data_IF_606008492978
#
_entry.id   IF_606008492978
#
_cell.length_a   1.000
_cell.length_b   1.000
_cell.length_c   1.000
_cell.angle_alpha   90.00
_cell.angle_beta   90.00
_cell.angle_gamma   90.00
#
_symmetry.space_group_name_H-M   'P 1'
#
loop_
_entity.id
_entity.type
_entity.pdbx_description
1 polymer ?
#
# COMPACT_ATOMS: atom_id res chain seq x y z
N UNK A 1 -12.73 6.62 -12.98
CA UNK A 1 -13.94 7.34 -12.46
C UNK A 1 -15.25 7.12 -11.99
N UNK A 2 -15.98 6.11 -12.42
CA UNK A 2 -17.14 5.53 -12.24
C UNK A 2 -16.99 4.99 -10.88
N UNK A 3 -16.11 4.64 -9.94
CA UNK A 3 -16.55 4.18 -8.68
C UNK A 3 -16.25 5.47 -7.75
N UNK A 4 -15.80 6.78 -8.43
CA UNK A 4 -16.06 7.47 -7.85
C UNK A 4 -17.28 8.46 -7.54
N UNK A 5 -17.53 8.28 -8.96
CA UNK A 5 -18.89 9.04 -9.32
C UNK A 5 -20.59 8.41 -8.40
N UNK A 6 -20.16 7.13 -8.22
CA UNK A 6 -20.83 6.51 -7.46
C UNK A 6 -21.52 6.94 -6.12
N UNK A 7 -20.65 7.79 -5.58
CA UNK A 7 -21.06 8.90 -4.15
C UNK A 7 -21.99 9.74 -4.39
N UNK A 8 -22.66 10.16 -5.99
CA UNK A 8 -23.81 10.90 -6.19
C UNK A 8 -25.51 9.98 -6.11
N UNK A 9 -25.29 8.68 -6.19
CA UNK A 9 -25.83 7.60 -5.57
C UNK A 9 -26.04 7.64 -4.19
N UNK A 10 -27.27 7.13 -3.63
CA UNK A 10 -27.36 7.18 -2.36
C UNK A 10 -27.23 5.35 -2.43
N UNK A 11 -27.06 5.45 -1.02
CA UNK A 11 -26.20 3.61 -0.81
C UNK A 11 -27.24 2.60 -0.63
N UNK A 12 -26.58 1.94 -1.30
CA UNK A 12 -27.15 0.63 -2.07
C UNK A 12 -26.81 -0.38 -2.65
N UNK A 13 -27.60 -1.14 -3.22
CA UNK A 13 -27.01 -1.91 -4.43
C UNK A 13 -26.46 -1.30 -5.58
N UNK A 14 -27.47 -0.40 -6.32
CA UNK A 14 -26.70 0.57 -7.42
C UNK A 14 -26.01 1.00 -7.32
N UNK A 15 -25.43 1.49 -5.80
CA UNK A 15 -24.25 1.98 -5.69
C UNK A 15 -23.05 1.29 -5.67
N UNK A 16 -23.29 0.37 -5.06
CA UNK A 16 -21.84 -1.00 -5.02
C UNK A 16 -21.73 -1.27 -6.34
N UNK A 17 -22.73 -1.42 -7.48
CA UNK A 17 -22.59 -2.32 -8.69
C UNK A 17 -21.62 -1.30 -8.76
N UNK A 18 -21.00 0.01 -9.03
CA UNK A 18 -20.26 0.69 -9.74
C UNK A 18 -18.66 0.27 -9.08
N UNK A 19 -18.52 -0.72 -8.30
CA UNK A 19 -17.39 -1.52 -8.38
C UNK A 19 -17.36 -3.04 -9.12
N UNK A 20 -18.13 -3.42 -9.82
CA UNK A 20 -18.22 -4.27 -11.05
C UNK A 20 -17.79 -3.98 -12.23
N UNK A 21 -17.53 -2.81 -12.63
CA UNK A 21 -16.23 -2.79 -13.54
C UNK A 21 -14.71 -2.52 -13.29
N UNK A 22 -14.30 -2.20 -11.55
CA UNK A 22 -13.46 -3.33 -11.27
C UNK A 22 -13.00 -4.41 -11.53
N UNK A 23 -14.30 -4.90 -11.13
CA UNK A 23 -13.98 -6.51 -11.38
C UNK A 23 -13.97 -6.71 -12.47
N UNK A 24 -14.83 -6.48 -13.61
CA UNK A 24 -14.56 -6.40 -14.79
C UNK A 24 -13.15 -6.53 -15.76
N UNK A 25 -12.67 -5.32 -15.40
CA UNK A 25 -11.50 -4.84 -15.50
C UNK A 25 -10.08 -5.81 -15.14
N UNK A 26 -10.36 -6.71 -13.91
CA UNK A 26 -9.52 -7.39 -13.82
C UNK A 26 -10.14 -9.09 -14.47
N UNK A 27 -10.92 -9.28 -15.00
CA UNK A 27 -11.46 -10.50 -16.14
C UNK A 27 -10.69 -10.52 -17.17
N UNK A 28 -10.88 -8.74 -17.44
CA UNK A 28 -10.17 -8.26 -18.72
C UNK A 28 -8.69 -8.14 -19.49
N UNK A 29 -7.70 -7.60 -17.65
CA UNK A 29 -6.59 -7.77 -17.87
C UNK A 29 -6.25 -9.16 -17.85
N UNK A 30 -6.90 -10.79 -17.52
CA UNK A 30 -6.09 -11.75 -17.15
C UNK A 30 -6.69 -12.26 -19.01
N UNK A 31 -8.04 -11.82 -19.51
CA UNK A 31 -7.97 -12.74 -20.54
C UNK A 31 -7.42 -12.26 -21.80
N UNK A 32 -7.26 -10.81 -21.77
CA UNK A 32 -6.87 -10.17 -22.73
C UNK A 32 -5.25 -9.18 -22.76
N UNK A 33 -4.67 -8.85 -21.73
CA UNK A 33 -3.09 -8.50 -21.26
C UNK A 33 -2.52 -8.97 -20.56
N UNK A 34 -2.44 -10.78 -19.82
CA UNK A 34 -1.65 -11.63 -19.72
C UNK A 34 -0.55 -11.55 -20.44
N UNK A 35 0.84 -11.14 -20.08
CA UNK A 35 2.29 -11.42 -20.99
C UNK A 35 2.89 -11.19 -20.15
N UNK A 36 4.09 -12.02 -20.60
CA UNK A 36 5.05 -12.25 -19.42
C UNK A 36 5.92 -11.54 -18.97
N UNK A 37 5.44 -10.06 -18.68
CA UNK A 37 5.25 -8.56 -18.50
C UNK A 37 5.94 -8.16 -17.02
N UNK A 38 7.12 -7.27 -16.52
CA UNK A 38 6.51 -6.78 -15.29
C UNK A 38 5.78 -5.89 -15.02
N UNK A 39 5.34 -4.76 -16.02
CA UNK A 39 4.46 -4.13 -16.63
C UNK A 39 3.00 -4.81 -16.02
N UNK A 40 2.89 -6.21 -16.53
CA UNK A 40 1.42 -7.39 -16.41
C UNK A 40 1.22 -7.36 -15.03
N UNK A 41 2.52 -7.89 -14.48
CA UNK A 41 2.34 -8.14 -12.99
C UNK A 41 2.07 -6.53 -11.92
N UNK A 42 2.60 -5.42 -12.26
CA UNK A 42 2.57 -4.56 -11.85
C UNK A 42 0.84 -3.64 -12.07
N UNK A 43 0.54 -4.22 -13.22
CA UNK A 43 -1.29 -3.46 -13.38
C UNK A 43 -2.06 -4.19 -12.66
N UNK A 44 -1.94 -5.62 -12.70
CA UNK A 44 -2.21 -6.61 -12.04
C UNK A 44 -2.50 -6.52 -10.54
N UNK A 45 -1.38 -6.13 -9.41
CA UNK A 45 -1.00 -6.08 -8.50
C UNK A 45 -2.05 -4.28 -8.35
N UNK A 46 -1.94 -3.30 -9.27
CA UNK A 46 -2.47 -2.32 -8.65
C UNK A 46 -4.10 -2.42 -8.56
N UNK A 47 -4.44 -3.18 -9.94
CA UNK A 47 -6.08 -3.31 -10.36
C UNK A 47 -6.80 -4.44 -8.80
N UNK A 48 -6.05 -5.50 -8.07
CA UNK A 48 -5.96 -6.07 -6.60
C UNK A 48 -6.53 -4.86 -5.85
N UNK A 49 -5.59 -3.74 -5.65
CA UNK A 49 -5.62 -2.75 -5.02
C UNK A 49 -6.83 -2.08 -5.27
N UNK A 50 -6.56 -1.46 -6.10
CA UNK A 50 -8.24 -1.02 -6.75
C UNK A 50 -9.62 -1.59 -6.10
N UNK A 51 -9.55 -3.09 -6.07
CA UNK A 51 -10.87 -3.83 -5.63
C UNK A 51 -10.69 -3.80 -4.11
N UNK A 52 -9.69 -4.03 -3.78
CA UNK A 52 -9.86 -3.60 -1.92
C UNK A 52 -10.27 -2.49 -1.72
N UNK A 53 -9.52 -1.42 -2.41
CA UNK A 53 -9.99 -0.36 -2.14
C UNK A 53 -12.08 0.01 -2.19
N UNK A 54 -12.24 -0.29 -3.41
CA UNK A 54 -13.60 -0.76 -3.34
C UNK A 54 -14.30 -1.09 -2.81
N UNK A 55 -14.07 -2.46 -2.42
CA UNK A 55 -14.75 -3.59 -1.20
C UNK A 55 -14.42 -2.56 0.88
N UNK A 56 -13.64 -2.28 0.79
CA UNK A 56 -13.49 -1.22 1.89
C UNK A 56 -14.24 -0.22 2.27
N UNK A 57 -13.88 0.77 0.56
CA UNK A 57 -15.05 1.89 1.04
C UNK A 57 -16.75 1.87 0.46
N UNK A 58 -17.01 0.86 -0.38
CA UNK A 58 -18.26 0.67 -0.57
C UNK A 58 -18.88 -0.22 -0.07
N UNK A 59 -18.17 -1.29 0.17
CA UNK A 59 -18.97 -2.83 0.60
C UNK A 59 -19.44 -2.90 2.02
N UNK A 60 -18.04 -2.93 2.43
CA UNK A 60 -18.10 -2.90 4.12
C UNK A 60 -18.39 -1.34 4.71
N UNK A 61 -17.73 -0.24 4.19
CA UNK A 61 -18.11 1.06 4.74
C UNK A 61 -19.51 2.18 4.38
N UNK A 62 -19.83 2.67 4.53
CA UNK A 62 -20.85 4.01 3.94
C UNK A 62 -19.89 4.80 4.44
N UNK A 63 -19.59 5.57 3.00
CA UNK A 63 -18.47 6.83 3.31
C UNK A 63 -18.42 7.69 4.01
N UNK A 64 -19.80 8.18 3.66
CA UNK A 64 -20.71 9.73 4.45
C UNK A 64 -20.49 9.35 5.69
N UNK A 65 -20.84 7.96 6.64
CA UNK A 65 -20.54 7.90 8.08
C UNK A 65 -19.37 7.59 8.65
N UNK A 66 -18.92 6.97 7.78
CA UNK A 66 -17.40 6.42 8.22
C UNK A 66 -16.46 6.97 8.13
N UNK A 67 -16.18 7.85 7.56
CA UNK A 67 -14.83 8.65 7.11
C UNK A 67 -15.40 10.12 7.12
N UNK A 68 -14.10 10.75 7.78
CA UNK A 68 -14.01 11.98 7.84
C UNK A 68 -12.56 12.88 7.90
N UNK A 69 -12.23 13.53 7.41
CA UNK A 69 -11.22 14.22 7.36
C UNK A 69 -10.44 14.78 9.35
N UNK A 70 -9.53 14.76 9.15
CA UNK A 70 -9.01 15.03 10.58
C UNK A 70 -7.93 16.15 10.90
N UNK A 71 -8.42 17.48 11.56
CA UNK A 71 -8.32 18.44 11.16
C UNK A 71 -7.85 18.98 12.53
N UNK A 72 -6.13 19.58 12.81
CA UNK A 72 -6.14 20.61 14.34
C UNK A 72 -6.35 21.94 14.21
N UNK A 73 -7.31 22.45 14.61
CA UNK A 73 -7.97 23.89 14.76
C UNK A 73 -7.04 24.47 16.16
N UNK A 74 -6.30 25.56 15.99
CA UNK A 74 -5.75 26.14 17.34
C UNK A 74 -6.25 27.25 17.39
N UNK A 75 -7.27 27.40 18.43
CA UNK A 75 -7.68 29.11 18.41
C UNK A 75 -8.03 28.68 20.01
N UNK A 76 -6.82 29.33 20.77
CA UNK A 76 -6.91 29.48 22.39
C UNK A 76 -6.69 28.05 23.53
N UNK A 77 -5.50 27.54 22.96
CA UNK A 77 -5.28 26.41 24.36
C UNK A 77 -5.65 24.29 24.37
N UNK A 78 -6.49 24.49 23.55
CA UNK A 78 -6.87 23.63 23.25
C UNK A 78 -7.34 23.09 21.68
N UNK A 79 -6.29 21.71 21.60
CA UNK A 79 -6.31 21.03 19.98
C UNK A 79 -7.56 20.46 20.18
N UNK A 80 -8.90 21.37 19.39
CA UNK A 80 -9.90 20.53 18.37
C UNK A 80 -9.72 19.74 17.46
N UNK A 81 -9.72 18.87 17.42
CA UNK A 81 -10.24 17.45 16.20
C UNK A 81 -11.50 18.05 15.81
N UNK A 82 -11.44 18.53 14.42
CA UNK A 82 -12.34 19.27 13.27
C UNK A 82 -12.66 17.66 12.81
N UNK A 83 -13.78 17.59 12.80
CA UNK A 83 -14.46 16.13 11.55
C UNK A 83 -14.99 16.70 10.82
N UNK A 84 -14.22 16.62 9.60
CA UNK A 84 -15.15 17.21 8.23
C UNK A 84 -15.50 16.20 7.30
N UNK A 85 -17.01 15.72 8.00
CA UNK A 85 -17.74 14.96 7.24
C UNK A 85 -18.08 15.13 5.57
N UNK A 86 -18.39 14.31 4.79
CA UNK A 86 -18.88 14.76 3.25
C UNK A 86 -19.48 15.99 3.27
N UNK A 87 -19.21 17.07 1.97
CA UNK A 87 -20.30 18.08 1.95
C UNK A 87 -21.27 17.43 1.76
N UNK A 88 -22.51 18.59 1.50
CA UNK A 88 -23.80 18.17 1.02
C UNK A 88 -23.80 18.72 -0.27
N UNK A 89 -22.87 19.59 -0.90
CA UNK A 89 -22.74 19.59 -2.44
C UNK A 89 -22.41 18.84 -3.47
N UNK A 90 -22.59 18.52 -4.31
CA UNK A 90 -22.57 17.30 -5.11
C UNK A 90 -21.06 17.07 -5.75
N UNK A 91 -20.68 18.64 -6.51
CA UNK A 91 -19.33 18.65 -6.63
C UNK A 91 -18.56 18.71 -5.35
N UNK A 92 -18.62 18.89 -4.38
CA UNK A 92 -17.96 19.03 -3.13
C UNK A 92 -17.73 17.48 -2.32
N UNK A 93 -19.07 16.85 -2.75
CA UNK A 93 -19.17 15.40 -2.21
C UNK A 93 -17.69 14.64 -3.53
N UNK A 94 -18.04 14.85 -4.25
CA UNK A 94 -17.22 14.24 -5.64
C UNK A 94 -15.85 14.16 -5.46
N UNK A 95 -15.60 15.44 -5.12
CA UNK A 95 -13.55 15.76 -4.42
C UNK A 95 -13.67 15.38 -3.37
N UNK A 96 -14.61 15.48 -2.18
CA UNK A 96 -14.27 14.83 -1.00
C UNK A 96 -13.82 13.11 -1.18
N UNK A 97 -14.45 12.94 -1.85
CA UNK A 97 -14.36 11.23 -2.09
C UNK A 97 -13.63 11.10 -3.26
N UNK A 98 -12.91 11.65 -3.91
CA UNK A 98 -12.13 11.71 -4.86
C UNK A 98 -10.88 11.43 -4.01
N UNK A 99 -10.79 12.28 -3.29
CA UNK A 99 -9.39 12.40 -2.36
C UNK A 99 -9.33 11.04 -1.34
N UNK A 100 -10.23 11.05 -0.96
CA UNK A 100 -10.53 9.53 -0.19
C UNK A 100 -10.19 8.12 -0.44
N UNK A 101 -10.51 8.08 -2.17
CA UNK A 101 -10.07 6.99 -2.91
C UNK A 101 -8.73 7.31 -2.99
N UNK A 102 -7.93 8.16 -3.18
CA UNK A 102 -6.56 8.45 -3.64
C UNK A 102 -5.60 8.05 -2.62
N UNK A 103 -6.21 8.84 -1.56
CA UNK A 103 -5.67 8.46 0.06
C UNK A 103 -5.71 6.92 0.51
N UNK A 104 -4.95 6.49 0.34
CA UNK A 104 -4.49 4.64 0.21
C UNK A 104 -4.11 4.42 1.51
N UNK A 105 -3.11 5.79 1.90
CA UNK A 105 -3.22 5.36 3.85
C UNK A 105 -3.96 6.06 4.79
N UNK A 106 -4.84 7.03 3.96
CA UNK A 106 -5.46 7.56 5.37
C UNK A 106 -4.87 8.66 5.49
N UNK A 107 -3.96 9.55 5.15
CA UNK A 107 -3.67 10.90 5.59
C UNK A 107 -4.55 12.05 5.65
N UNK A 108 -4.33 12.45 6.88
CA UNK A 108 -5.32 13.95 7.13
C UNK A 108 -7.03 13.27 7.03
N UNK A 109 -7.16 11.60 7.89
CA UNK A 109 -8.43 11.03 7.50
C UNK A 109 -8.22 10.40 8.80
N UNK A 110 -9.83 9.69 9.38
CA UNK A 110 -9.98 9.20 10.66
C UNK A 110 -9.54 7.54 10.58
N UNK A 111 -8.94 7.24 8.94
CA UNK A 111 -8.39 5.84 8.65
C UNK A 111 -6.81 5.88 8.54
N UNK A 112 -5.98 7.27 9.15
CA UNK A 112 -4.56 6.89 9.01
C UNK A 112 -3.94 6.12 9.50
N UNK A 113 -3.14 5.10 9.12
CA UNK A 113 -2.45 4.20 9.48
C UNK A 113 -1.58 4.49 10.78
N UNK A 114 -1.70 3.36 11.59
CA UNK A 114 -1.00 3.83 13.37
C UNK A 114 0.83 3.61 13.20
N UNK A 115 1.25 3.21 12.12
CA UNK A 115 2.82 3.21 12.06
C UNK A 115 3.28 4.08 10.85
N UNK A 116 2.74 4.96 10.44
CA UNK A 116 3.49 5.84 9.21
C UNK A 116 4.62 5.92 9.90
N UNK A 117 5.75 6.29 9.13
CA UNK A 117 6.40 7.85 9.05
C UNK A 117 6.34 9.39 9.02
N UNK A 118 6.80 9.69 10.14
CA UNK A 118 6.44 11.24 10.03
C UNK A 118 6.30 12.13 8.66
N UNK A 119 5.32 12.46 8.84
CA UNK A 119 5.30 13.45 7.68
C UNK A 119 6.13 15.15 7.76
N UNK A 120 6.26 15.81 6.90
CA UNK A 120 6.96 16.88 6.56
C UNK A 120 6.53 17.93 8.08
N UNK A 121 7.54 18.37 8.86
CA UNK A 121 6.81 19.41 9.56
C UNK A 121 5.99 20.45 9.14
N UNK A 122 5.49 20.72 10.03
CA UNK A 122 4.27 22.39 9.76
C UNK A 122 5.97 23.53 10.16
N UNK A 123 5.87 24.36 8.85
CA UNK A 123 6.88 25.02 8.45
C UNK A 123 8.11 24.68 7.52
N UNK A 124 8.07 23.27 7.17
CA UNK A 124 8.44 22.75 6.29
C UNK A 124 8.30 23.80 4.50
N UNK A 125 9.60 24.56 4.03
CA UNK A 125 9.61 25.12 2.59
C UNK A 125 9.16 24.07 1.42
N UNK A 126 8.14 25.00 1.08
CA UNK A 126 7.77 24.02 -0.21
C UNK A 126 8.90 24.12 -1.49
N UNK A 127 9.74 24.84 -1.52
CA UNK A 127 10.88 24.93 -2.18
C UNK A 127 12.15 23.82 -1.82
N UNK A 128 12.45 23.91 -0.77
CA UNK A 128 13.38 23.03 -0.12
C UNK A 128 12.76 21.50 0.01
N UNK A 129 11.70 21.22 0.08
CA UNK A 129 10.85 19.91 -0.05
C UNK A 129 11.01 19.84 -1.32
N UNK A 130 10.92 20.28 -2.03
CA UNK A 130 10.53 19.67 -3.76
C UNK A 130 11.90 19.34 -3.86
N UNK A 131 13.15 20.44 -3.73
CA UNK A 131 14.73 20.27 -3.93
C UNK A 131 14.95 18.65 -3.75
N UNK A 132 14.84 18.88 -2.51
CA UNK A 132 15.21 17.58 -1.55
C UNK A 132 14.99 16.32 -2.18
N UNK A 133 13.54 15.93 -2.46
CA UNK A 133 12.88 14.83 -3.35
C UNK A 133 13.17 15.14 -4.45
N UNK A 134 13.45 15.72 -5.05
CA UNK A 134 13.81 15.54 -6.35
C UNK A 134 15.35 15.21 -6.56
N UNK A 135 16.55 15.60 -5.52
CA UNK A 135 18.01 15.15 -5.27
C UNK A 135 17.23 13.56 -5.37
N UNK A 136 16.28 12.98 -4.08
CA UNK A 136 16.10 11.69 -3.90
C UNK A 136 15.74 11.05 -5.26
N UNK A 137 14.76 11.70 -5.62
CA UNK A 137 14.45 10.76 -7.06
C UNK A 137 15.51 10.27 -8.24
N UNK A 138 16.31 11.48 -8.22
CA UNK A 138 17.71 11.24 -9.00
C UNK A 138 18.36 10.11 -8.49
N UNK A 139 18.47 10.31 -7.42
CA UNK A 139 19.46 9.12 -6.13
C UNK A 139 18.67 7.77 -6.22
N UNK A 140 17.41 7.12 -6.18
CA UNK A 140 16.54 6.28 -6.14
C UNK A 140 16.53 5.74 -7.81
N UNK A 141 17.02 6.52 -8.82
CA UNK A 141 16.95 6.28 -9.97
C UNK A 141 18.01 5.72 -10.29
N UNK A 142 19.38 6.47 -10.26
CA UNK A 142 20.79 5.40 -9.97
C UNK A 142 20.67 4.41 -9.04
N UNK A 143 19.74 3.97 -7.85
CA UNK A 143 19.59 2.89 -7.62
C UNK A 143 18.95 1.77 -8.35
N UNK A 144 17.94 1.97 -9.14
CA UNK A 144 17.70 1.15 -9.74
C UNK A 144 18.53 1.13 -11.20
N UNK A 145 19.14 1.71 -11.44
CA UNK A 145 19.77 1.59 -12.49
C UNK A 145 20.80 0.85 -12.76
N UNK A 146 21.42 0.82 -10.92
CA UNK A 146 22.92 -0.25 -10.66
C UNK A 146 21.88 -1.35 -10.44
N UNK A 147 21.25 -1.34 -9.72
CA UNK A 147 20.44 -2.67 -9.18
C UNK A 147 20.24 -3.59 -10.21
N UNK A 148 19.45 -3.13 -11.50
CA UNK A 148 19.30 -3.23 -12.70
C UNK A 148 20.30 -3.70 -13.20
N UNK A 149 21.54 -3.36 -13.73
CA UNK A 149 22.48 -3.41 -14.15
C UNK A 149 23.28 -4.93 -13.08
N UNK A 150 23.24 -4.86 -12.16
CA UNK A 150 23.99 -5.76 -11.13
C UNK A 150 22.82 -7.39 -11.78
N UNK A 151 21.44 -7.05 -11.86
CA UNK A 151 20.71 -8.21 -12.08
C UNK A 151 21.06 -9.18 -13.40
N UNK A 152 21.47 -8.22 -14.44
CA UNK A 152 21.74 -8.46 -15.58
C UNK A 152 23.34 -9.32 -15.98
N UNK A 153 24.25 -8.76 -15.33
CA UNK A 153 25.37 -9.35 -15.16
C UNK A 153 25.49 -10.18 -14.31
N UNK A 154 24.80 -10.58 -13.18
CA UNK A 154 24.55 -11.40 -12.39
C UNK A 154 23.59 -12.65 -12.73
N UNK A 155 22.90 -12.60 -14.11
CA UNK A 155 21.64 -13.49 -14.70
C UNK A 155 23.07 -15.25 -14.95
N UNK A 156 22.54 -15.98 -13.87
CA UNK A 156 22.89 -17.26 -13.75
C UNK A 156 21.75 -18.11 -14.85
N UNK A 157 22.34 -19.23 -15.52
CA UNK A 157 21.23 -20.20 -16.35
C UNK A 157 20.88 -21.38 -15.21
N UNK A 158 21.58 -21.81 -13.77
CA UNK A 158 20.75 -22.63 -13.18
C UNK A 158 19.73 -21.77 -12.10
N UNK A 159 18.68 -23.32 -11.66
CA UNK A 159 18.04 -22.84 -11.26
C UNK A 159 18.33 -22.12 -9.58
N UNK A 160 17.34 -20.77 -9.32
CA UNK A 160 17.74 -19.83 -8.08
C UNK A 160 18.06 -20.88 -6.77
N UNK A 161 17.05 -21.71 -6.45
CA UNK A 161 17.30 -22.87 -5.26
C UNK A 161 19.01 -24.04 -5.23
N UNK A 162 19.27 -24.21 -6.43
CA UNK A 162 20.50 -24.71 -6.71
C UNK A 162 21.85 -23.83 -6.65
N UNK A 163 21.40 -22.73 -6.23
CA UNK A 163 22.71 -21.48 -6.39
C UNK A 163 23.19 -21.91 -4.84
N UNK A 164 24.59 -21.40 -4.71
CA UNK A 164 24.79 -21.23 -3.25
C UNK A 164 24.02 -19.94 -2.52
N UNK A 165 24.01 -20.10 -1.06
CA UNK A 165 23.20 -19.89 -0.02
C UNK A 165 23.30 -17.94 -0.23
N UNK A 166 24.79 -17.85 -0.24
CA UNK A 166 25.96 -16.20 -0.05
C UNK A 166 25.11 -15.66 -1.26
N UNK A 167 25.05 -16.37 -2.68
CA UNK A 167 24.83 -15.94 -4.12
C UNK A 167 23.10 -15.79 -3.96
N UNK A 168 22.16 -16.76 -3.67
CA UNK A 168 20.91 -16.62 -3.05
C UNK A 168 20.19 -15.38 -2.19
N UNK A 169 20.93 -15.05 -1.29
CA UNK A 169 20.90 -14.19 -0.39
C UNK A 169 20.96 -12.94 -1.02
N UNK A 170 22.12 -12.53 -1.78
CA UNK A 170 22.82 -11.63 -2.42
C UNK A 170 21.88 -11.31 -3.70
N UNK A 171 21.24 -12.19 -4.39
CA UNK A 171 20.64 -11.46 -5.51
C UNK A 171 19.08 -11.20 -5.34
N UNK A 172 18.67 -12.01 -3.89
CA UNK A 172 17.64 -11.41 -3.08
C UNK A 172 17.49 -10.06 -2.57
N UNK A 173 18.41 -9.30 -1.84
CA UNK A 173 18.64 -8.31 -1.57
C UNK A 173 18.60 -7.02 -2.95
N UNK A 174 19.69 -7.89 -4.02
CA UNK A 174 19.73 -7.16 -4.94
C UNK A 174 18.26 -6.38 -5.78
N UNK A 175 17.34 -7.52 -5.60
CA UNK A 175 16.15 -7.42 -6.21
C UNK A 175 15.14 -6.87 -4.84
N UNK A 176 15.43 -6.65 -3.95
CA UNK A 176 14.57 -6.11 -2.67
C UNK A 176 14.94 -4.65 -2.95
N UNK A 177 16.04 -4.17 -2.98
CA UNK A 177 16.29 -2.77 -3.15
C UNK A 177 15.97 -2.35 -4.76
N UNK A 178 16.07 -2.84 -5.96
CA UNK A 178 15.01 -2.56 -6.99
C UNK A 178 13.96 -2.31 -7.01
N UNK A 179 13.27 -3.00 -5.75
CA UNK A 179 11.18 -2.90 -5.93
C UNK A 179 11.27 -1.54 -5.00
N UNK A 180 12.34 -1.42 -4.00
CA UNK A 180 12.24 -0.42 -2.67
C UNK A 180 12.74 0.50 -3.77
N UNK A 181 13.71 1.28 -4.71
CA UNK A 181 13.43 1.92 -5.23
C UNK A 181 12.44 2.63 -6.34
N UNK A 182 11.86 1.22 -7.03
CA UNK A 182 10.69 1.60 -8.05
C UNK A 182 9.62 2.05 -7.16
N UNK A 183 9.05 1.41 -6.12
CA UNK A 183 8.15 1.83 -5.37
C UNK A 183 8.03 3.46 -5.27
N UNK A 184 9.11 3.85 -4.51
CA UNK A 184 9.63 5.05 -3.93
C UNK A 184 9.60 6.07 -4.81
N UNK A 185 10.46 5.57 -5.76
CA UNK A 185 9.99 6.71 -7.00
C UNK A 185 8.66 7.06 -7.56
N UNK A 186 8.09 5.92 -8.05
CA UNK A 186 6.46 6.22 -8.45
C UNK A 186 5.64 7.08 -7.34
N UNK A 187 5.76 6.69 -5.61
CA UNK A 187 5.27 7.92 -5.30
C UNK A 187 5.97 9.14 -5.02
N UNK A 188 7.02 9.44 -4.67
CA UNK A 188 7.90 10.93 -5.50
C UNK A 188 7.47 11.65 -6.46
N UNK A 189 7.63 10.95 -7.55
CA UNK A 189 6.97 11.73 -8.83
C UNK A 189 5.64 12.32 -8.44
N UNK A 190 5.03 11.55 -8.27
CA UNK A 190 3.61 11.91 -7.93
C UNK A 190 3.43 13.21 -6.83
N UNK A 191 4.36 13.00 -5.59
CA UNK A 191 4.51 13.78 -4.66
C UNK A 191 4.87 14.94 -4.79
N UNK A 192 5.91 15.05 -5.75
CA UNK A 192 6.67 16.56 -6.50
C UNK A 192 5.66 17.25 -7.27
N UNK A 193 5.23 16.22 -8.46
CA UNK A 193 4.07 16.92 -8.83
C UNK A 193 2.98 17.66 -8.15
N UNK A 194 2.77 16.82 -7.34
CA UNK A 194 1.03 17.45 -6.77
C UNK A 194 1.42 18.51 -6.01
N UNK A 195 2.57 18.61 -5.23
CA UNK A 195 3.48 20.11 -4.70
C UNK A 195 3.49 21.12 -5.44
N UNK A 196 3.95 20.55 -6.91
CA UNK A 196 4.98 21.89 -8.11
C UNK A 196 3.66 22.36 -8.39
N UNK A 197 2.19 21.41 -8.92
CA UNK A 197 1.10 22.45 -9.12
C UNK A 197 0.50 22.64 -8.05
N UNK A 198 0.57 22.67 -6.85
CA UNK A 198 -0.15 23.13 -5.75
C UNK A 198 -1.59 22.24 -5.30
N UNK A 199 -1.53 21.09 -5.78
CA UNK A 199 -2.95 20.52 -5.40
C UNK A 199 -2.85 20.14 -3.85
N UNK A 200 -1.51 19.66 -3.47
CA UNK A 200 -1.16 19.34 -1.78
C UNK A 200 -0.01 19.82 -1.15
N UNK A 201 0.64 19.87 -0.33
CA UNK A 201 1.06 20.36 0.98
C UNK A 201 2.36 18.99 0.91
N UNK A 202 3.52 19.86 1.35
CA UNK A 202 4.49 18.52 1.85
C UNK A 202 4.20 17.80 2.62
N UNK A 203 3.25 17.77 3.52
CA UNK A 203 2.53 17.64 4.63
C UNK A 203 1.70 16.50 4.21
N UNK A 204 1.46 16.24 3.31
CA UNK A 204 0.19 15.47 2.69
C UNK A 204 1.03 14.28 1.76
N UNK A 205 2.23 14.16 2.04
CA UNK A 205 3.39 13.55 1.52
C UNK A 205 4.36 12.71 2.58
N UNK A 206 3.79 11.81 3.38
CA UNK A 206 4.48 11.30 4.76
C UNK A 206 5.21 10.27 3.88
N UNK A 207 6.61 10.08 4.14
CA UNK A 207 7.49 8.91 3.56
C UNK A 207 6.56 7.35 3.74
N UNK A 208 6.69 6.53 2.83
CA UNK A 208 5.57 5.09 2.53
C UNK A 208 6.46 3.90 3.16
N UNK A 209 8.01 4.67 3.40
CA UNK A 209 8.80 3.66 3.57
C UNK A 209 9.45 4.02 5.09
N UNK A 210 9.68 3.47 6.17
CA UNK A 210 10.48 3.44 7.43
C UNK A 210 11.76 3.62 7.91
N UNK A 211 12.56 4.27 9.00
CA UNK A 211 13.70 3.91 8.76
C UNK A 211 14.35 2.25 8.99
N UNK A 212 14.77 1.84 7.29
CA UNK A 212 15.25 0.13 7.52
C UNK A 212 16.48 0.50 8.28
N UNK A 213 17.68 1.13 9.17
CA UNK A 213 18.62 1.08 9.59
C UNK A 213 18.25 1.29 11.45
N UNK A 214 17.34 1.93 11.89
CA UNK A 214 16.22 1.97 13.02
C UNK A 214 15.63 0.77 13.44
N UNK A 215 14.64 0.27 12.18
CA UNK A 215 13.99 -0.98 12.82
C UNK A 215 13.97 -1.80 12.08
N UNK A 216 14.65 -1.98 11.04
CA UNK A 216 14.71 -3.26 9.67
C UNK A 216 15.63 -4.25 10.24
N UNK A 217 15.20 -5.08 11.50
CA UNK A 217 16.34 -5.74 12.52
C UNK A 217 15.15 -6.92 13.12
N UNK A 218 14.19 -7.13 12.86
CA UNK A 218 12.94 -7.71 12.72
C UNK A 218 12.41 -8.22 12.01
N UNK A 219 11.60 -9.07 11.68
CA UNK A 219 10.64 -9.49 10.53
C UNK A 219 9.56 -8.71 10.79
N UNK A 220 8.80 -8.51 12.08
CA UNK A 220 8.10 -7.92 12.50
C UNK A 220 7.77 -6.16 12.34
N UNK A 221 9.16 -5.72 12.75
CA UNK A 221 9.48 -4.35 11.94
C UNK A 221 9.74 -4.09 10.71
N UNK A 222 10.50 -5.00 9.87
CA UNK A 222 10.31 -4.75 8.49
C UNK A 222 8.70 -4.87 7.99
N UNK A 223 8.13 -5.67 7.79
CA UNK A 223 6.45 -5.15 7.49
C UNK A 223 5.91 -4.05 7.97
N UNK A 224 5.97 -4.27 9.95
CA UNK A 224 5.28 -3.63 10.08
C UNK A 224 5.12 -1.68 10.38
N UNK A 225 6.73 -1.27 10.17
CA UNK A 225 7.28 -0.03 10.06
C UNK A 225 8.36 -0.06 8.83
N UNK A 226 8.63 -0.67 8.20
CA UNK A 226 10.46 -0.31 7.71
C UNK A 226 10.01 -0.21 5.89
N UNK A 227 9.20 -1.45 5.72
CA UNK A 227 8.06 -2.01 4.30
C UNK A 227 6.84 -0.75 3.57
N UNK A 228 6.69 -0.75 2.43
CA UNK A 228 5.92 0.28 2.34
C UNK A 228 4.44 -0.02 2.82
N UNK A 229 3.92 1.46 3.10
CA UNK A 229 2.41 0.91 4.21
C UNK A 229 1.22 1.59 2.94
N UNK A 230 1.53 0.89 1.81
CA UNK A 230 0.34 1.15 0.93
C UNK A 230 0.16 0.08 0.90
N UNK A 231 -0.22 -0.77 1.57
CA UNK A 231 -1.28 -2.23 1.86
C UNK A 231 -1.80 -2.49 3.29
N UNK A 232 -1.23 -1.09 4.15
CA UNK A 232 -1.38 -0.89 5.39
C UNK A 232 -3.12 -1.28 5.58
N UNK A 233 -3.70 -0.18 5.42
CA UNK A 233 -5.60 -0.23 5.19
C UNK A 233 -6.19 -1.39 4.89
N UNK A 234 -5.95 -2.16 3.78
CA UNK A 234 -6.49 -3.69 3.50
C UNK A 234 -6.49 -4.50 4.67
N UNK A 235 -4.80 -5.01 4.80
CA UNK A 235 -4.47 -5.93 5.74
C UNK A 235 -5.11 -5.50 6.99
N UNK A 236 -4.88 -4.46 7.47
CA UNK A 236 -5.51 -4.07 8.75
C UNK A 236 -7.33 -4.53 8.88
N UNK A 237 -8.06 -3.94 7.81
CA UNK A 237 -9.21 -4.21 7.53
C UNK A 237 -9.65 -5.37 7.34
N UNK A 238 -9.12 -6.46 7.11
CA UNK A 238 -9.14 -8.10 6.64
C UNK A 238 -9.19 -8.44 8.31
N UNK A 239 -7.93 -8.30 8.40
CA UNK A 239 -7.67 -8.31 10.31
C UNK A 239 -8.89 -7.97 11.24
N UNK A 240 -8.91 -6.94 10.88
CA UNK A 240 -10.17 -6.22 12.27
C UNK A 240 -11.67 -7.10 11.63
N UNK A 241 -12.44 -7.05 10.51
CA UNK A 241 -13.29 -8.34 10.12
C UNK A 241 -13.21 -9.57 10.04
N UNK A 242 -12.13 -10.28 10.32
CA UNK A 242 -11.86 -11.42 10.69
C UNK A 242 -12.61 -11.33 12.38
N UNK A 243 -11.47 -10.31 13.31
CA UNK A 243 -11.84 -10.38 14.42
C UNK A 243 -13.11 -10.53 15.02
N UNK A 244 -14.05 -9.60 14.27
CA UNK A 244 -15.55 -9.48 14.31
C UNK A 244 -16.42 -10.38 14.15
N UNK A 245 -16.03 -11.12 12.71
CA UNK A 245 -17.03 -12.32 12.36
C UNK A 245 -16.93 -13.59 13.66
N UNK A 246 -15.25 -14.08 13.94
CA UNK A 246 -15.37 -14.98 14.67
C UNK A 246 -15.37 -14.45 16.38
N UNK A 247 -15.79 -13.41 16.74
CA UNK A 247 -15.68 -12.58 17.99
C UNK A 247 -14.75 -12.48 18.88
N UNK A 248 -13.33 -12.67 18.52
CA UNK A 248 -12.06 -12.64 18.89
C UNK A 248 -11.61 -11.77 20.10
N UNK A 249 -11.34 -12.31 21.11
CA UNK A 249 -10.67 -11.25 22.50
C UNK A 249 -9.88 -10.37 21.89
N UNK A 250 -9.95 -8.92 22.02
CA UNK A 250 -8.65 -7.87 21.57
C UNK A 250 -7.95 -8.86 22.71
N UNK A 251 -6.53 -8.37 22.14
CA UNK A 251 -5.31 -8.91 22.64
C UNK A 251 -5.04 -10.23 23.21
N UNK A 252 -6.17 -11.11 22.84
CA UNK A 252 -5.55 -12.75 22.86
C UNK A 252 -4.71 -13.00 21.94
N UNK A 253 -4.00 -13.99 21.78
CA UNK A 253 -3.40 -14.72 21.30
C UNK A 253 -3.54 -15.60 19.34
N UNK A 254 -4.95 -15.64 19.77
CA UNK A 254 -5.78 -15.81 18.40
C UNK A 254 -6.19 -14.95 17.73
N UNK A 255 -6.23 -13.61 18.41
CA UNK A 255 -6.61 -12.37 17.99
C UNK A 255 -5.18 -11.63 17.21
N UNK A 256 -4.26 -11.43 18.31
CA UNK A 256 -3.18 -11.26 17.14
C UNK A 256 -2.67 -11.89 15.96
N UNK A 257 -2.52 -13.36 16.10
CA UNK A 257 -1.71 -14.03 14.86
C UNK A 257 -3.09 -14.14 13.66
N UNK A 258 -4.30 -14.79 14.14
CA UNK A 258 -5.53 -14.16 13.06
C UNK A 258 -4.95 -13.42 12.03
N UNK A 259 -4.77 -11.66 12.69
CA UNK A 259 -4.75 -10.28 11.56
C UNK A 259 -3.64 -10.55 11.09
N UNK A 260 -2.50 -11.29 11.66
CA UNK A 260 -1.20 -10.96 10.98
C UNK A 260 -1.13 -12.03 9.50
N UNK A 261 -1.86 -13.60 9.92
CA UNK A 261 -2.25 -14.42 8.73
C UNK A 261 -2.87 -13.93 7.77
N UNK A 262 -3.99 -12.95 7.98
CA UNK A 262 -5.04 -12.47 7.31
C UNK A 262 -4.04 -11.21 6.10
N UNK A 263 -3.68 -10.77 6.84
CA UNK A 263 -2.89 -9.62 6.84
C UNK A 263 -1.64 -10.21 5.59
N UNK A 264 -1.37 -10.97 5.66
CA UNK A 264 -0.06 -11.88 5.02
C UNK A 264 -0.78 -12.57 3.46
N UNK A 265 -2.30 -13.18 3.74
CA UNK A 265 -3.05 -13.58 3.06
C UNK A 265 -3.18 -12.50 1.78
N UNK A 266 -3.99 -11.15 2.30
CA UNK A 266 -4.26 -10.47 1.67
C UNK A 266 -3.21 -9.95 0.82
N UNK A 267 -2.07 -9.77 0.92
CA UNK A 267 -0.45 -9.51 0.74
C UNK A 267 -0.25 -10.70 -0.60
N UNK A 268 -0.70 -11.97 -0.04
CA UNK A 268 -0.18 -13.27 -1.29
C UNK A 268 -1.31 -12.87 -2.25
N UNK A 269 -2.40 -12.97 -2.11
CA UNK A 269 -3.72 -12.85 -3.26
C UNK A 269 -3.40 -11.61 -4.10
N UNK A 270 -3.00 -10.91 -3.72
CA UNK A 270 -2.34 -9.45 -4.94
C UNK A 270 -0.91 -10.09 -5.57
N UNK A 271 0.09 -10.46 -4.53
CA UNK A 271 0.99 -10.82 -5.75
C UNK A 271 0.93 -12.04 -6.07
N UNK A 272 -0.02 -12.90 -5.64
CA UNK A 272 -0.18 -13.99 -7.01
C UNK A 272 -1.16 -13.91 -8.06
N UNK A 273 -2.39 -12.74 -7.77
CA UNK A 273 -2.60 -12.30 -8.90
C UNK A 273 -1.89 -11.73 -9.68
N UNK A 274 -0.56 -11.14 -9.40
CA UNK A 274 0.36 -10.33 -10.44
C UNK A 274 1.00 -11.51 -11.37
N UNK A 275 1.25 -12.54 -10.47
CA UNK A 275 2.26 -13.32 -10.74
C UNK A 275 1.31 -14.09 -12.31
N UNK A 276 0.06 -14.59 -11.93
CA UNK A 276 -0.73 -14.91 -12.76
C UNK A 276 -1.50 -14.57 -14.06
N UNK A 277 -1.40 -13.11 -13.63
CA UNK A 277 -1.42 -11.88 -14.90
C UNK A 277 -0.29 -12.13 -15.89
N UNK A 278 1.02 -11.81 -14.96
CA UNK A 278 2.32 -11.47 -15.44
C UNK A 278 2.83 -12.95 -16.10
N UNK A 279 2.26 -14.37 -15.91
CA UNK A 279 2.56 -15.14 -16.60
C UNK A 279 3.56 -15.58 -16.24
N UNK A 280 4.19 -15.78 -14.89
CA UNK A 280 5.57 -16.08 -14.02
C UNK A 280 4.84 -18.02 -14.10
N UNK A 281 5.95 -18.52 -14.87
CA UNK A 281 6.13 -20.23 -14.93
C UNK A 281 5.85 -20.63 -13.50
N UNK A 282 5.67 -20.31 -12.62
CA UNK A 282 5.41 -20.92 -11.21
C UNK A 282 3.68 -20.43 -10.65
N UNK A 283 3.14 -19.92 -11.83
CA UNK A 283 1.94 -19.20 -11.18
C UNK A 283 1.76 -18.45 -9.73
N UNK A 284 3.25 -18.29 -9.58
CA UNK A 284 3.01 -17.52 -8.30
C UNK A 284 3.04 -18.46 -7.17
N UNK A 285 3.54 -19.49 -6.95
CA UNK A 285 3.85 -20.59 -6.11
C UNK A 285 4.65 -20.18 -5.09
N UNK A 286 5.75 -19.36 -5.37
CA UNK A 286 7.03 -19.40 -4.73
C UNK A 286 6.69 -17.83 -3.75
N UNK A 287 5.65 -17.24 -4.60
CA UNK A 287 5.12 -16.17 -4.17
C UNK A 287 4.26 -15.81 -2.92
N UNK A 288 3.85 -16.76 -3.07
CA UNK A 288 2.66 -17.40 -2.07
C UNK A 288 3.38 -17.98 -0.64
N UNK A 289 4.46 -19.00 -1.02
CA UNK A 289 5.19 -19.48 -0.39
C UNK A 289 6.16 -18.27 0.96
N UNK A 290 6.93 -17.38 -0.20
CA UNK A 290 7.38 -16.52 0.62
C UNK A 290 6.22 -15.37 1.93
N UNK A 291 5.05 -15.24 1.32
CA UNK A 291 4.23 -14.30 1.89
C UNK A 291 3.70 -15.07 3.40
N UNK A 292 3.31 -16.12 3.12
CA UNK A 292 2.95 -17.23 3.86
C UNK A 292 3.82 -17.63 4.85
N UNK A 293 4.96 -17.67 4.51
CA UNK A 293 6.26 -18.16 5.81
C UNK A 293 6.37 -16.68 6.41
N UNK A 294 6.46 -15.03 6.35
CA UNK A 294 6.10 -14.27 7.18
C UNK A 294 5.76 -14.45 8.43
N UNK A 295 4.15 -14.56 8.40
CA UNK A 295 3.45 -15.36 9.50
C UNK A 295 4.29 -15.89 10.72
N UNK A 296 5.06 -17.51 10.41
CA UNK A 296 5.72 -18.40 10.78
C UNK A 296 6.67 -17.34 11.38
N UNK A 297 7.88 -16.97 10.27
CA UNK A 297 8.66 -16.23 11.02
C UNK A 297 8.52 -15.16 12.19
N UNK A 298 7.49 -13.91 12.16
CA UNK A 298 7.10 -13.52 13.45
C UNK A 298 6.92 -14.08 14.49
N UNK A 299 5.96 -15.29 14.38
CA UNK A 299 5.55 -16.15 15.64
C UNK A 299 6.97 -16.83 15.86
N UNK A 300 7.77 -17.09 15.70
CA UNK A 300 9.14 -17.95 16.10
C UNK A 300 10.08 -16.52 16.85
N UNK A 301 10.09 -14.91 15.81
CA UNK A 301 10.40 -14.04 16.64
C UNK A 301 10.26 -13.47 17.86
N UNK A 302 8.58 -13.56 17.97
CA UNK A 302 8.00 -13.46 19.36
C UNK A 302 8.21 -14.40 20.32
N UNK A 303 8.46 -15.80 19.88
CA UNK A 303 8.96 -16.25 21.16
C UNK A 303 10.39 -16.42 21.72
N UNK A 304 10.85 -15.64 20.92
CA UNK A 304 12.62 -15.50 20.89
C UNK A 304 12.86 -14.07 21.56
N UNK A 305 12.36 -12.97 20.94
CA UNK A 305 12.78 -11.37 21.19
C UNK A 305 11.39 -11.12 22.21
#
# INVERSE_FOLDING_TARGET
>A
ATCILSILLPPGPIRISAGGLIIGLFFYLYAWTAEKTLNGYAVATGSVGLVYRWIDLMLIHQPEKDFWRTGEEGDGGGHVIVRGHAPEGSWGKVKWFADLWISARGVGWNIQASQMPAAASNGTSRSRWVVSNTIRLFLMYIGVDVTSSILIYLGRGEPFLEQPVLWQVSVSWVKAFRSYYSIEITYYIIAVLAVVVGISTPQDWPPITGSFRKDGYTIRKMWGTCWHQLMRRPCSEGGRITKQLFGLKKGSFTSRYSQIWIAFLISTSTHHTGAVIGMYEDGGFWQMVYFMMQPVGIMVEDFVV
#
